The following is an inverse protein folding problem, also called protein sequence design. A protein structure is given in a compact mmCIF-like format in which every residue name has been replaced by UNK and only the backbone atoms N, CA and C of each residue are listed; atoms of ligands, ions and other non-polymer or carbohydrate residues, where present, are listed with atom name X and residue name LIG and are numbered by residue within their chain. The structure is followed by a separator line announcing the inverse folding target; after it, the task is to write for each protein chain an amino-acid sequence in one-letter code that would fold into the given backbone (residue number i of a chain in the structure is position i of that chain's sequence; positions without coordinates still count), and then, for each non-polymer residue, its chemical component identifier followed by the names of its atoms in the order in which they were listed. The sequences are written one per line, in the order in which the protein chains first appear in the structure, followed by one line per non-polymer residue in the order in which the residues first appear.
data_IF_823493784712
#
_entry.id   IF_823493784712
#
_cell.length_a   1.000
_cell.length_b   1.000
_cell.length_c   1.000
_cell.angle_alpha   90.00
_cell.angle_beta   90.00
_cell.angle_gamma   90.00
#
_symmetry.space_group_name_H-M   'P 1'
#
loop_
_entity.id
_entity.type
_entity.pdbx_description
1 polymer ?
#
# COMPACT_ATOMS: atom_id res chain seq x y z
N UNK A 1 -16.68 -8.39 1.54
CA UNK A 1 -15.86 -8.36 0.58
C UNK A 1 -16.55 -7.05 0.42
N UNK A 2 -15.67 -5.91 -0.29
CA UNK A 2 -15.99 -4.56 -1.03
C UNK A 2 -15.58 -4.62 -2.85
N UNK A 3 -16.37 -4.34 -3.51
CA UNK A 3 -16.26 -4.56 -5.13
C UNK A 3 -16.62 -2.73 -5.48
N UNK A 4 -15.31 -2.32 -6.08
CA UNK A 4 -15.40 -1.09 -6.76
C UNK A 4 -15.78 -1.03 -8.09
N UNK A 5 -16.67 -0.71 -8.69
CA UNK A 5 -16.94 -0.16 -10.32
C UNK A 5 -16.17 0.80 -10.75
N UNK A 6 -14.97 1.27 -10.41
CA UNK A 6 -14.20 2.05 -10.70
C UNK A 6 -12.68 1.95 -10.13
N UNK A 7 -11.50 1.56 -11.20
CA UNK A 7 -10.15 1.17 -10.81
C UNK A 7 -9.96 2.52 -9.80
N UNK A 8 -10.08 3.84 -9.92
CA UNK A 8 -9.68 5.20 -9.47
C UNK A 8 -10.25 4.87 -7.56
N UNK A 9 -11.11 4.84 -7.52
CA UNK A 9 -12.12 4.49 -6.29
C UNK A 9 -11.08 3.03 -5.53
N UNK A 10 -10.65 2.41 -6.12
CA UNK A 10 -9.52 0.85 -5.45
C UNK A 10 -8.71 1.46 -4.93
N UNK A 11 -7.84 2.58 -6.27
CA UNK A 11 -6.52 3.28 -6.05
C UNK A 11 -6.70 4.15 -4.79
N UNK A 12 -7.78 5.14 -4.86
CA UNK A 12 -7.64 5.74 -3.55
C UNK A 12 -7.77 5.15 -2.57
N UNK A 13 -8.35 4.00 -2.48
CA UNK A 13 -7.85 3.57 -1.14
C UNK A 13 -7.37 2.53 -1.06
N UNK A 14 -6.42 2.11 -1.79
CA UNK A 14 -5.33 1.13 -1.42
C UNK A 14 -4.11 2.29 -1.46
N UNK A 15 -3.64 3.44 -1.62
CA UNK A 15 -2.63 4.40 -2.12
C UNK A 15 -3.44 5.44 -0.63
N UNK A 16 -4.74 4.92 0.01
CA UNK A 16 -5.14 6.24 1.33
C UNK A 16 -4.57 6.53 2.69
N UNK A 17 -3.35 5.35 2.85
CA UNK A 17 -2.80 5.16 4.24
C UNK A 17 -3.21 3.60 5.10
N UNK A 18 -2.94 3.47 5.86
CA UNK A 18 -3.27 2.69 6.69
C UNK A 18 -4.82 2.69 7.10
N UNK A 19 -5.64 2.04 6.96
CA UNK A 19 -7.26 2.20 7.33
C UNK A 19 -7.17 1.89 8.97
N UNK A 20 -8.07 2.22 9.88
CA UNK A 20 -8.27 2.01 10.91
C UNK A 20 -9.98 1.80 11.21
N UNK A 21 -10.33 0.80 12.02
CA UNK A 21 -11.93 0.33 12.51
C UNK A 21 -11.86 0.49 13.60
N UNK A 22 -12.31 1.89 13.93
CA UNK A 22 -12.34 2.04 16.18
C UNK A 22 -10.71 1.94 16.09
N UNK A 23 -9.76 1.16 17.26
CA UNK A 23 -8.53 0.38 17.95
C UNK A 23 -8.02 -0.15 16.54
N UNK A 24 -8.42 -1.03 15.52
CA UNK A 24 -7.84 -1.85 15.09
C UNK A 24 -7.46 -1.55 13.68
N UNK A 25 -6.42 -2.25 13.40
CA UNK A 25 -5.62 -1.28 11.94
C UNK A 25 -6.37 -2.67 10.66
N UNK A 26 -6.95 -2.31 9.61
CA UNK A 26 -7.89 -2.91 8.61
C UNK A 26 -6.19 -3.40 7.99
N UNK A 27 -6.52 -4.57 7.53
CA UNK A 27 -5.54 -5.15 6.27
C UNK A 27 -5.76 -5.17 4.84
N UNK A 28 -5.86 -4.62 4.42
CA UNK A 28 -6.32 -4.71 2.67
C UNK A 28 -5.15 -5.65 1.46
N UNK A 29 -5.96 -6.95 1.17
CA UNK A 29 -5.70 -7.58 0.70
C UNK A 29 -6.60 -7.79 -0.51
N UNK A 30 -6.22 -7.95 -2.03
CA UNK A 30 -6.51 -7.92 -3.28
C UNK A 30 -7.40 -9.29 -3.08
N UNK A 31 -8.70 -9.70 -3.50
CA UNK A 31 -9.40 -10.77 -3.53
C UNK A 31 -9.04 -11.40 -5.02
N UNK A 32 -9.15 -12.81 -4.62
CA UNK A 32 -8.52 -13.94 -5.62
C UNK A 32 -9.54 -14.73 -5.67
N UNK A 33 -9.64 -15.95 -6.83
CA UNK A 33 -10.83 -16.86 -6.98
C UNK A 33 -10.79 -18.13 -5.66
N UNK A 34 -9.36 -18.22 -5.41
CA UNK A 34 -8.96 -19.20 -4.32
C UNK A 34 -8.72 -19.03 -3.08
N UNK A 35 -9.58 -17.53 -2.98
CA UNK A 35 -9.24 -17.06 -1.45
C UNK A 35 -10.21 -18.10 -0.36
N UNK A 36 -8.98 -18.69 0.67
CA UNK A 36 -9.73 -19.20 1.64
C UNK A 36 -9.00 -18.25 3.06
N UNK A 37 -9.57 -17.96 3.96
CA UNK A 37 -9.28 -17.20 5.29
C UNK A 37 -8.33 -17.76 5.83
N UNK A 38 -8.26 -19.35 6.09
CA UNK A 38 -7.71 -19.96 7.15
C UNK A 38 -6.23 -20.97 6.67
N UNK A 39 -6.17 -20.63 5.23
CA UNK A 39 -4.68 -20.87 4.59
C UNK A 39 -3.67 -19.60 4.22
N UNK A 40 -5.02 -18.28 3.96
CA UNK A 40 -4.42 -17.22 3.60
C UNK A 40 -3.09 -16.62 4.38
N UNK A 41 -1.91 -16.74 3.78
CA UNK A 41 -0.73 -16.26 4.41
C UNK A 41 -0.54 -14.59 3.92
N UNK A 42 -0.31 -13.97 4.59
CA UNK A 42 -0.06 -12.40 3.67
C UNK A 42 1.58 -12.10 3.42
N UNK A 43 1.71 -12.38 2.01
CA UNK A 43 3.16 -12.80 1.70
C UNK A 43 3.62 -11.65 1.06
N UNK A 44 2.84 -10.25 1.36
CA UNK A 44 2.84 -9.05 0.38
C UNK A 44 2.19 -8.02 1.73
N UNK A 45 3.25 -6.72 1.52
CA UNK A 45 2.15 -5.74 2.38
C UNK A 45 2.28 -4.32 2.05
N UNK A 46 1.62 -3.61 1.85
CA UNK A 46 1.71 -1.77 1.84
C UNK A 46 2.20 -1.52 2.86
N UNK A 47 3.14 -1.01 2.74
CA UNK A 47 4.23 -0.14 3.88
C UNK A 47 4.13 1.25 3.36
N UNK A 48 3.69 2.25 4.57
CA UNK A 48 3.69 3.81 4.17
C UNK A 48 5.43 4.01 4.56
N UNK A 49 5.80 4.30 3.68
CA UNK A 49 7.63 4.51 4.14
C UNK A 49 7.75 5.95 4.15
N UNK A 50 8.16 7.05 5.27
CA UNK A 50 8.67 8.13 5.36
C UNK A 50 9.92 8.30 5.35
N UNK A 51 10.86 9.58 4.55
CA UNK A 51 11.94 9.69 4.57
C UNK A 51 12.60 10.81 5.41
N UNK A 52 12.64 10.76 7.21
CA UNK A 52 12.86 12.33 7.46
C UNK A 52 14.00 12.38 7.13
N UNK A 53 14.19 13.89 6.93
CA UNK A 53 15.73 14.74 6.51
C UNK A 53 15.71 14.40 5.35
N UNK A 54 15.05 14.23 3.91
CA UNK A 54 15.18 13.82 3.12
C UNK A 54 15.49 15.23 2.26
N UNK A 55 16.65 15.09 2.09
CA UNK A 55 17.52 16.88 1.22
C UNK A 55 16.44 17.96 0.23
N UNK A 56 15.95 18.48 -0.35
CA UNK A 56 15.35 19.59 -1.15
C UNK A 56 15.95 18.57 -2.76
N UNK A 57 17.18 18.80 -2.66
CA UNK A 57 17.86 17.92 -3.62
C UNK A 57 17.43 16.57 -4.27
N UNK A 58 16.43 15.96 -3.40
CA UNK A 58 16.32 14.59 -3.79
C UNK A 58 14.75 14.18 -3.74
N UNK A 59 13.93 15.71 -4.08
CA UNK A 59 12.71 15.48 -4.21
C UNK A 59 11.96 15.51 -5.60
N UNK A 60 12.86 15.37 -6.28
CA UNK A 60 12.12 14.41 -8.14
C UNK A 60 11.85 13.46 -8.28
N UNK A 61 10.67 13.02 -8.32
CA UNK A 61 10.15 12.15 -8.58
C UNK A 61 10.94 10.59 -8.52
N UNK A 62 12.17 11.14 -9.91
CA UNK A 62 12.39 10.06 -9.63
C UNK A 62 13.76 9.42 -8.84
N UNK A 63 14.04 10.51 -8.39
CA UNK A 63 14.77 10.12 -7.31
C UNK A 63 14.61 9.75 -6.00
N UNK A 64 13.08 10.19 -5.59
CA UNK A 64 12.50 9.57 -4.43
C UNK A 64 12.19 8.27 -5.16
N UNK A 65 11.53 7.74 -6.25
CA UNK A 65 11.26 6.00 -6.78
C UNK A 65 12.92 5.48 -6.29
N UNK A 66 13.64 6.21 -6.90
CA UNK A 66 15.15 5.00 -6.97
C UNK A 66 15.42 4.70 -5.40
N UNK A 67 14.58 5.79 -4.57
CA UNK A 67 15.63 5.66 -2.86
C UNK A 67 14.33 4.37 -2.32
N UNK A 68 12.89 4.62 -3.27
CA UNK A 68 12.30 3.87 -2.57
C UNK A 68 12.13 2.26 -2.95
N UNK A 69 12.70 2.22 -3.85
CA UNK A 69 13.18 0.57 -5.20
C UNK A 69 14.07 0.23 -3.81
N UNK A 70 14.93 0.57 -3.38
CA UNK A 70 16.00 0.21 -2.29
C UNK A 70 15.22 -0.44 -0.69
N UNK A 71 14.13 -0.20 -0.69
CA UNK A 71 13.13 -0.51 0.38
C UNK A 71 12.14 -1.41 -0.07
N UNK A 72 11.55 -2.00 -1.07
CA UNK A 72 10.44 -2.22 -2.04
C UNK A 72 9.99 -1.84 -3.32
N UNK A 73 9.09 -2.51 -4.03
CA UNK A 73 8.21 -1.83 -4.93
C UNK A 73 7.10 -0.93 -4.72
N UNK A 74 7.89 0.16 -5.45
CA UNK A 74 7.34 1.70 -5.12
C UNK A 74 5.77 1.43 -6.05
N UNK A 75 4.80 2.24 -5.50
CA UNK A 75 3.66 2.48 -6.13
C UNK A 75 3.60 3.49 -6.86
#
# INVERSE_FOLDING_TARGET
MVRFSKEEDLMRIWTGGSWKFGDQLLKLIKWTPDFDPEVQRITKALAWVRFPKLGQQYWEYECIMSIAKAVGCPI
#
